data_IF_043106259997
#
_entry.id   IF_043106259997
#
_cell.length_a   1.000
_cell.length_b   1.000
_cell.length_c   1.000
_cell.angle_alpha   90.00
_cell.angle_beta   90.00
_cell.angle_gamma   90.00
#
_symmetry.space_group_name_H-M   'P 1'
#
loop_
_entity.id
_entity.type
_entity.pdbx_description
1 polymer ?
#
# COMPACT_ATOMS: atom_id res chain seq x y z
N UNK A 1 6.51 -7.32 4.43
CA UNK A 1 5.71 -5.64 4.79
C UNK A 1 4.35 -6.28 4.35
N UNK A 2 3.60 -5.46 5.05
CA UNK A 2 2.00 -5.43 5.19
C UNK A 2 1.82 -4.15 4.57
N UNK A 3 0.96 -3.90 3.36
CA UNK A 3 0.45 -2.84 2.67
C UNK A 3 -0.59 -2.72 2.60
N UNK A 4 -1.39 -1.78 2.99
CA UNK A 4 -2.64 -1.55 2.54
C UNK A 4 -2.76 -0.39 1.56
N UNK A 5 -3.39 -0.98 0.57
CA UNK A 5 -3.88 0.03 -0.47
C UNK A 5 -5.06 0.59 -1.06
N UNK A 6 -5.17 2.01 -0.77
CA UNK A 6 -6.45 2.76 -0.99
C UNK A 6 -5.92 3.80 -2.87
N UNK A 7 -7.31 3.66 -3.40
CA UNK A 7 -7.14 4.00 -4.74
C UNK A 7 -7.83 5.14 -4.45
N UNK A 8 -7.69 6.46 -4.94
CA UNK A 8 -8.38 7.83 -5.29
C UNK A 8 -9.15 7.50 -6.54
N UNK A 9 -10.03 8.50 -6.87
CA UNK A 9 -10.51 8.36 -7.90
C UNK A 9 -9.97 9.34 -9.24
N UNK A 10 -8.90 9.99 -8.54
CA UNK A 10 -7.84 10.85 -9.65
C UNK A 10 -6.67 10.26 -9.63
N UNK A 11 -6.60 8.80 -9.27
CA UNK A 11 -5.65 7.81 -9.64
C UNK A 11 -5.35 7.74 -10.88
N UNK A 12 -4.03 7.87 -11.45
CA UNK A 12 -3.95 6.59 -12.64
C UNK A 12 -2.24 6.48 -12.82
N UNK A 13 -1.86 5.38 -13.71
CA UNK A 13 -0.61 4.52 -13.77
C UNK A 13 0.71 5.55 -13.41
N UNK A 14 0.57 6.54 -13.25
CA UNK A 14 1.95 7.34 -12.68
C UNK A 14 1.42 7.16 -11.41
N UNK A 15 0.67 7.10 -10.48
CA UNK A 15 0.26 6.97 -9.39
C UNK A 15 1.30 5.74 -8.60
N UNK A 16 0.62 4.72 -9.44
CA UNK A 16 0.96 3.43 -9.16
C UNK A 16 2.62 3.03 -9.77
N UNK A 17 3.36 3.82 -10.42
CA UNK A 17 4.81 3.83 -10.76
C UNK A 17 5.45 4.65 -9.80
N UNK A 18 4.82 5.83 -9.22
CA UNK A 18 5.71 6.12 -8.09
C UNK A 18 5.50 5.66 -6.29
N UNK A 19 4.32 4.45 -6.40
CA UNK A 19 4.17 3.77 -4.93
C UNK A 19 5.41 2.75 -5.22
N UNK A 20 5.31 2.28 -6.45
CA UNK A 20 6.04 0.94 -6.79
C UNK A 20 7.68 1.75 -5.77
N UNK A 21 8.02 2.71 -6.77
CA UNK A 21 9.58 3.14 -6.26
C UNK A 21 9.68 3.03 -4.86
N UNK A 22 8.60 4.15 -4.46
CA UNK A 22 8.39 4.31 -3.11
C UNK A 22 8.44 2.97 -2.13
N UNK A 23 7.36 2.03 -2.51
CA UNK A 23 7.32 0.42 -1.82
C UNK A 23 9.04 -0.05 -1.88
N UNK A 24 9.39 -0.44 -2.33
CA UNK A 24 10.65 -1.01 -3.13
C UNK A 24 11.63 -0.61 -2.47
N UNK A 25 11.92 0.75 -2.19
CA UNK A 25 13.04 1.73 -1.67
C UNK A 25 13.08 2.43 -0.43
N UNK A 26 11.96 1.82 0.24
CA UNK A 26 12.04 2.76 1.45
C UNK A 26 12.64 1.73 2.67
N UNK A 27 13.26 2.68 3.23
CA UNK A 27 14.54 2.18 4.26
C UNK A 27 14.02 1.94 5.39
N UNK A 28 13.10 0.84 6.07
CA UNK A 28 12.40 0.80 7.00
C UNK A 28 12.98 -0.59 7.68
N UNK A 29 14.05 -1.47 7.13
CA UNK A 29 14.38 -2.13 7.72
C UNK A 29 15.80 -2.08 8.10
N UNK A 30 15.83 -2.92 9.50
CA UNK A 30 17.68 -2.48 10.64
C UNK A 30 18.84 -3.19 9.63
N UNK A 31 19.55 -2.32 9.24
CA UNK A 31 20.97 -3.00 8.91
C UNK A 31 21.93 -3.52 10.07
N UNK A 32 23.44 -3.72 10.45
CA UNK A 32 23.98 -4.43 11.11
C UNK A 32 24.52 -3.99 12.54
N UNK A 33 23.94 -2.83 12.11
CA UNK A 33 24.28 -1.40 13.33
C UNK A 33 22.76 -1.21 14.11
N UNK A 34 21.52 -1.66 13.92
CA UNK A 34 20.15 -1.38 14.50
C UNK A 34 19.44 -0.46 14.23
N UNK A 35 20.34 0.66 12.73
CA UNK A 35 19.67 1.35 11.92
C UNK A 35 18.89 1.02 10.94
N UNK A 36 17.55 1.67 10.98
CA UNK A 36 16.47 2.00 10.08
C UNK A 36 17.08 2.34 8.37
N UNK A 37 17.60 1.66 7.86
CA UNK A 37 18.43 2.24 6.40
C UNK A 37 18.07 1.14 5.38
N UNK A 38 17.74 -0.22 5.84
CA UNK A 38 17.68 -1.16 4.42
C UNK A 38 16.38 -0.96 3.79
N UNK A 39 16.03 -1.20 2.73
CA UNK A 39 15.04 -1.32 1.81
C UNK A 39 14.39 -2.93 1.56
N UNK A 40 13.22 -3.37 1.65
CA UNK A 40 12.85 -4.65 1.30
C UNK A 40 13.37 -5.79 -0.01
N UNK A 41 14.32 -4.78 -0.86
CA UNK A 41 15.11 -5.77 -1.78
C UNK A 41 15.93 -5.97 -1.30
N UNK A 42 16.56 -5.34 -0.49
CA UNK A 42 17.95 -5.61 0.26
C UNK A 42 18.06 -6.16 1.38
N UNK A 43 16.85 -6.57 2.49
CA UNK A 43 16.75 -7.77 3.01
C UNK A 43 16.00 -8.86 2.48
N UNK A 44 15.32 -8.66 1.09
CA UNK A 44 15.21 -10.47 0.30
C UNK A 44 13.59 -10.16 1.08
N UNK A 45 12.79 -9.66 1.56
CA UNK A 45 11.92 -9.63 2.22
C UNK A 45 10.71 -9.89 1.20
N UNK A 46 9.15 -9.94 1.47
CA UNK A 46 8.26 -10.30 1.04
C UNK A 46 6.92 -9.22 1.32
N UNK A 47 6.27 -9.18 0.25
CA UNK A 47 4.86 -7.94 0.82
C UNK A 47 3.90 -8.87 0.56
N UNK A 48 2.56 -8.47 1.32
CA UNK A 48 1.55 -8.69 1.86
C UNK A 48 0.56 -7.56 0.96
N UNK A 49 -0.12 -7.43 0.10
CA UNK A 49 -0.49 -6.30 -0.32
C UNK A 49 -2.33 -6.62 -0.01
N UNK A 50 -3.25 -5.18 0.44
CA UNK A 50 -4.32 -5.81 0.87
C UNK A 50 -5.18 -4.54 0.07
N UNK A 51 -5.62 -4.19 -0.50
CA UNK A 51 -6.59 -3.13 -0.81
C UNK A 51 -7.71 -2.71 0.66
N UNK A 52 -7.95 -1.22 0.37
CA UNK A 52 -8.23 -0.88 2.10
C UNK A 52 -8.97 0.40 1.06
N UNK A 53 -10.18 0.36 0.61
CA UNK A 53 -10.72 1.85 0.48
C UNK A 53 -10.64 2.64 0.95
N UNK A 54 -11.07 2.38 2.31
CA UNK A 54 -11.19 3.29 3.66
C UNK A 54 -10.28 4.33 4.16
N UNK A 55 -9.08 3.58 3.17
CA UNK A 55 -8.20 4.35 3.55
C UNK A 55 -8.32 6.57 3.11
N UNK A 56 -8.86 6.67 1.94
CA UNK A 56 -10.17 7.18 1.18
C UNK A 56 -10.88 8.20 1.96
N UNK A 57 -11.38 7.59 3.08
CA UNK A 57 -12.59 8.30 3.97
C UNK A 57 -12.15 9.52 4.12
N UNK A 58 -13.05 10.50 3.92
CA UNK A 58 -13.32 11.49 4.57
C UNK A 58 -14.14 11.94 6.05
N UNK A 59 -13.58 12.38 7.25
CA UNK A 59 -14.61 12.73 8.16
C UNK A 59 -15.15 13.60 8.78
N UNK A 60 -14.33 14.62 7.43
CA UNK A 60 -14.50 16.06 7.97
C UNK A 60 -16.05 16.94 8.19
N UNK A 61 -16.59 16.14 7.75
CA UNK A 61 -18.33 16.60 7.47
C UNK A 61 -19.15 15.87 8.39
N UNK A 62 -18.61 14.64 9.74
CA UNK A 62 -19.32 14.45 10.83
C UNK A 62 -18.82 13.01 10.75
N UNK A 63 -19.70 12.13 11.47
CA UNK A 63 -19.02 10.82 12.35
C UNK A 63 -19.11 9.83 11.56
N UNK A 64 -19.84 9.94 10.60
CA UNK A 64 -20.38 9.24 9.24
C UNK A 64 -18.76 8.83 8.08
N UNK A 65 -17.88 8.36 7.72
CA UNK A 65 -17.27 8.43 7.05
C UNK A 65 -17.53 8.51 5.57
N UNK A 66 -17.31 9.64 4.41
CA UNK A 66 -17.58 9.82 3.00
C UNK A 66 -16.42 8.89 2.51
N UNK A 67 -16.77 8.16 1.74
CA UNK A 67 -15.52 7.44 0.60
C UNK A 67 -16.11 7.84 -0.87
N UNK A 68 -16.20 9.26 -1.29
CA UNK A 68 -16.52 10.02 -2.35
C UNK A 68 -14.88 9.77 -3.18
N UNK A 69 -13.88 9.92 -2.47
CA UNK A 69 -12.74 10.00 -3.47
C UNK A 69 -12.15 8.27 -3.23
N UNK A 70 -12.79 7.34 -2.88
CA UNK A 70 -12.39 6.19 -3.42
C UNK A 70 -13.38 6.09 -4.72
N UNK A 71 -11.67 4.89 -5.35
CA UNK A 71 -12.12 4.77 -7.16
C UNK A 71 -12.79 3.09 -6.68
N UNK A 72 -13.90 3.19 -7.37
CA UNK A 72 -14.58 1.68 -7.15
C UNK A 72 -14.44 1.02 -8.45
N UNK A 73 -15.29 0.18 -8.51
CA UNK A 73 -15.66 -1.23 -9.32
C UNK A 73 -13.86 -1.59 -10.19
N UNK A 74 -14.15 -1.60 -11.76
CA UNK A 74 -12.87 -2.52 -12.15
C UNK A 74 -12.11 -1.46 -12.39
N UNK A 75 -11.94 0.12 -12.26
CA UNK A 75 -10.81 0.28 -12.63
C UNK A 75 -10.01 0.53 -11.30
N UNK A 76 -10.45 0.71 -10.32
CA UNK A 76 -9.70 0.57 -9.13
C UNK A 76 -9.23 -0.75 -8.86
N UNK A 77 -9.75 -1.92 -9.58
CA UNK A 77 -9.24 -3.15 -9.54
C UNK A 77 -8.16 -3.13 -10.43
N UNK A 78 -7.89 -2.90 -11.77
CA UNK A 78 -6.82 -2.53 -12.83
C UNK A 78 -5.52 -1.55 -11.96
N UNK A 79 -5.93 -0.70 -11.38
CA UNK A 79 -4.78 0.20 -10.85
C UNK A 79 -4.22 -0.72 -9.31
N UNK A 80 -4.84 -1.45 -8.72
CA UNK A 80 -4.61 -2.19 -7.77
C UNK A 80 -3.59 -3.60 -8.19
N UNK A 81 -4.19 -4.18 -9.24
CA UNK A 81 -3.63 -5.20 -9.67
C UNK A 81 -2.26 -4.75 -10.59
N UNK A 82 -2.06 -3.91 -11.59
CA UNK A 82 -1.05 -3.22 -11.76
C UNK A 82 0.32 -3.03 -10.73
N UNK A 83 -0.44 -2.15 -9.42
CA UNK A 83 0.47 -2.11 -8.41
C UNK A 83 0.95 -3.53 -8.01
N UNK A 84 0.08 -4.10 -7.75
CA UNK A 84 1.22 -6.08 -7.26
C UNK A 84 1.28 -6.59 -8.24
N UNK A 85 1.24 -6.50 -9.60
CA UNK A 85 2.15 -7.20 -10.83
C UNK A 85 3.83 -6.45 -10.76
N UNK A 86 3.74 -5.31 -11.03
CA UNK A 86 5.07 -4.28 -10.80
C UNK A 86 5.84 -4.78 -9.38
N UNK A 87 5.38 -4.60 -8.44
CA UNK A 87 5.79 -4.85 -6.84
C UNK A 87 6.67 -6.43 -6.97
N UNK A 88 6.14 -7.60 -7.70
CA UNK A 88 6.05 -8.69 -8.03
C UNK A 88 7.18 -8.95 -8.79
N UNK A 89 7.17 -8.05 -9.74
CA UNK A 89 8.89 -8.44 -10.49
C UNK A 89 9.70 -8.25 -9.80
N UNK A 90 9.69 -7.60 -8.46
CA UNK A 90 10.78 -7.84 -7.76
C UNK A 90 10.81 -8.18 -6.40
N UNK A 91 9.91 -8.07 -5.89
CA UNK A 91 9.60 -8.68 -4.33
C UNK A 91 8.62 -9.56 -4.45
N UNK A 92 8.25 -10.83 -3.88
CA UNK A 92 7.28 -12.01 -3.90
C UNK A 92 6.36 -10.87 -3.76
N UNK A 93 5.11 -10.73 -3.98
CA UNK A 93 3.44 -10.07 -3.72
C UNK A 93 2.22 -10.74 -3.55
N UNK A 94 1.86 -10.90 -2.32
CA UNK A 94 0.46 -11.92 -2.02
C UNK A 94 -0.28 -10.45 -2.17
N UNK A 95 -1.40 -10.84 -2.83
CA UNK A 95 -2.30 -10.09 -2.76
C UNK A 95 -3.41 -10.79 -2.36
N UNK A 96 -4.69 -9.70 -1.88
CA UNK A 96 -5.94 -10.18 -1.02
C UNK A 96 -6.79 -10.11 -2.03
N UNK A 97 -8.16 -11.18 -1.66
CA UNK A 97 -9.27 -10.41 -2.75
C UNK A 97 -10.00 -9.11 -2.85
N UNK A 98 -9.74 -8.62 -3.57
CA UNK A 98 -10.24 -7.18 -3.63
C UNK A 98 -12.28 -7.04 -3.88
N UNK A 99 -12.31 -6.18 -2.43
CA UNK A 99 -13.61 -6.27 -2.52
C UNK A 99 -14.19 -7.19 -1.34
N UNK A 100 -13.46 -8.51 -1.27
CA UNK A 100 -13.73 -9.89 -0.44
C UNK A 100 -13.84 -8.81 0.82
N UNK A 101 -14.88 -9.24 1.90
CA UNK A 101 -14.34 -9.48 3.46
C UNK A 101 -13.50 -9.96 3.56
N UNK A 102 -12.54 -9.86 4.27
CA UNK A 102 -10.91 -10.40 5.44
C UNK A 102 -11.23 -10.37 6.29
N UNK A 103 -10.06 -10.72 7.13
CA UNK A 103 -9.13 -10.24 7.96
C UNK A 103 -8.21 -10.76 8.13
N UNK A 104 -7.35 -9.66 8.82
CA UNK A 104 -6.03 -9.76 8.06
C UNK A 104 -5.14 -9.37 9.54
N UNK A 105 -4.42 -10.53 10.00
CA UNK A 105 -3.74 -10.78 11.13
C UNK A 105 -2.29 -9.90 10.77
N UNK A 106 -1.84 -9.17 11.62
CA UNK A 106 -0.29 -8.62 11.22
C UNK A 106 0.28 -8.54 12.45
N UNK A 107 1.25 -8.76 13.02
CA UNK A 107 2.44 -7.89 14.09
C UNK A 107 3.02 -7.11 13.55
N UNK A 108 2.98 -6.16 14.04
CA UNK A 108 4.03 -4.74 13.76
C UNK A 108 4.91 -4.75 14.56
N UNK A 109 6.23 -5.40 13.98
CA UNK A 109 7.27 -5.35 14.65
C UNK A 109 8.08 -3.68 14.57
N UNK A 110 8.13 -3.06 16.26
CA UNK A 110 8.98 -1.61 16.42
C UNK A 110 8.39 -1.49 16.87
N UNK A 111 6.88 -0.54 16.84
CA UNK A 111 6.38 -0.88 15.56
C UNK A 111 6.98 0.33 14.69
N UNK A 112 6.22 -0.06 13.54
CA UNK A 112 6.63 0.97 12.15
C UNK A 112 5.39 1.41 11.36
N UNK A 113 5.08 1.77 10.93
CA UNK A 113 4.15 2.54 10.30
C UNK A 113 4.26 3.56 9.56
N UNK A 114 4.38 3.83 8.10
CA UNK A 114 4.53 4.69 7.41
C UNK A 114 3.07 4.80 6.66
N UNK A 115 3.09 6.00 5.98
CA UNK A 115 2.05 6.46 5.36
C UNK A 115 2.13 7.44 3.85
N UNK A 116 2.43 6.90 2.65
CA UNK A 116 3.02 7.33 1.54
C UNK A 116 1.81 7.80 0.91
N UNK A 117 1.06 8.97 0.83
CA UNK A 117 0.32 9.62 -0.52
C UNK A 117 0.55 10.08 -1.44
N UNK A 118 0.66 9.86 -2.79
CA UNK A 118 1.03 10.36 -4.73
C UNK A 118 0.35 11.24 -4.32
N UNK A 119 -0.51 12.19 -4.08
CA UNK A 119 -1.36 13.03 -3.83
C UNK A 119 -0.60 14.30 -3.22
N UNK A 120 -0.18 13.77 -1.99
CA UNK A 120 0.45 14.77 -0.98
C UNK A 120 2.28 14.10 -0.66
N UNK A 121 2.85 14.45 -1.84
CA UNK A 121 4.29 14.06 -2.01
C UNK A 121 5.27 15.14 -0.97
#
# INVERSE_FOLDING_TARGET
MVILVGVNVEDTSEDVNYLVRKTLNLRIFDDENGVMNKSILDVGGEILSISQFTLQASTKDGNRPSYINAMKGEEAVKLYEEYNKKLNEKVKTYPGVFGAEMKVSITNDGPITIIIDSKNK
#
